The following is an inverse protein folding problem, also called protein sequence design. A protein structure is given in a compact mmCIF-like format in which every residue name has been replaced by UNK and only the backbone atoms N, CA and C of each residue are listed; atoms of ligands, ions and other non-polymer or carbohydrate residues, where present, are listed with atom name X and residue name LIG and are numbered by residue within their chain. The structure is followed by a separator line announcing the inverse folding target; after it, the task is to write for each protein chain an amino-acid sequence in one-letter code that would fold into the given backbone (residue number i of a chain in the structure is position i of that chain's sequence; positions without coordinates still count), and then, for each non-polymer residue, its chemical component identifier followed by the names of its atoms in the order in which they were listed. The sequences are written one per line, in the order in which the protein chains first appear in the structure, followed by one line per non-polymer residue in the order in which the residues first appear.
data_IF_106926720462
#
_entry.id   IF_106926720462
#
_cell.length_a   1.000
_cell.length_b   1.000
_cell.length_c   1.000
_cell.angle_alpha   90.00
_cell.angle_beta   90.00
_cell.angle_gamma   90.00
#
_symmetry.space_group_name_H-M   'P 1'
#
loop_
_entity.id
_entity.type
_entity.pdbx_description
1 polymer ?
#
# COMPACT_ATOMS: atom_id res chain seq x y z
N UNK A 1 -17.81 -80.07 -8.64
CA UNK A 1 -17.37 -78.44 -7.71
C UNK A 1 -18.13 -77.66 -7.58
N UNK A 2 -18.40 -77.93 -6.01
CA UNK A 2 -19.44 -76.49 -5.23
C UNK A 2 -18.73 -75.24 -5.30
N UNK A 3 -19.73 -74.95 -5.63
CA UNK A 3 -19.70 -72.78 -5.83
C UNK A 3 -19.98 -72.17 -3.93
N UNK A 4 -18.76 -71.92 -3.79
CA UNK A 4 -19.19 -71.29 -2.56
C UNK A 4 -19.53 -69.90 -2.54
N UNK A 5 -20.97 -69.22 -1.93
CA UNK A 5 -21.75 -67.76 -1.78
C UNK A 5 -21.17 -67.30 -1.08
N UNK A 6 -20.12 -66.16 -1.12
CA UNK A 6 -19.67 -65.20 -0.20
C UNK A 6 -21.18 -64.61 0.01
N UNK A 7 -21.84 -64.69 1.19
CA UNK A 7 -22.74 -62.86 1.54
C UNK A 7 -21.85 -61.80 2.51
N UNK A 8 -21.18 -60.78 2.23
CA UNK A 8 -20.99 -59.76 2.83
C UNK A 8 -22.26 -59.04 3.84
N UNK A 9 -21.71 -59.21 5.11
CA UNK A 9 -22.99 -58.33 5.60
C UNK A 9 -22.49 -56.77 5.53
N UNK A 10 -23.08 -56.22 5.16
CA UNK A 10 -23.24 -54.58 4.84
C UNK A 10 -23.79 -53.89 6.62
N UNK A 11 -22.75 -53.87 7.57
CA UNK A 11 -22.92 -53.07 9.05
C UNK A 11 -23.42 -51.52 8.51
N UNK A 12 -24.26 -51.15 8.15
CA UNK A 12 -24.41 -49.60 8.48
C UNK A 12 -24.99 -49.51 10.15
N UNK A 13 -23.63 -48.51 10.41
CA UNK A 13 -24.04 -47.34 11.58
C UNK A 13 -24.18 -46.37 10.80
N UNK A 14 -25.88 -45.96 11.23
CA UNK A 14 -26.51 -44.37 11.21
C UNK A 14 -25.81 -43.95 12.28
N UNK A 15 -25.04 -42.83 12.23
CA UNK A 15 -24.35 -42.08 12.78
C UNK A 15 -25.48 -40.95 12.70
N UNK A 16 -26.32 -41.04 14.28
CA UNK A 16 -26.86 -39.17 14.23
C UNK A 16 -26.33 -38.54 14.67
N UNK A 17 -25.76 -37.61 13.35
CA UNK A 17 -25.36 -36.35 13.87
C UNK A 17 -26.33 -35.14 14.34
N UNK A 18 -26.58 -34.95 15.97
CA UNK A 18 -27.32 -34.24 15.95
C UNK A 18 -26.79 -32.82 15.93
N UNK A 19 -27.05 -32.23 14.70
CA UNK A 19 -26.87 -30.54 14.61
C UNK A 19 -27.41 -29.72 15.83
N UNK A 20 -26.66 -29.89 16.47
CA UNK A 20 -27.33 -28.60 18.07
C UNK A 20 -27.28 -27.11 17.31
N UNK A 21 -28.82 -27.05 16.66
CA UNK A 21 -29.13 -25.17 16.28
C UNK A 21 -29.02 -24.74 17.85
N UNK A 22 -27.74 -23.81 17.85
CA UNK A 22 -28.02 -23.43 19.37
C UNK A 22 -28.92 -22.11 18.69
N UNK A 23 -30.40 -21.70 19.02
CA UNK A 23 -30.90 -20.66 19.20
C UNK A 23 -29.93 -19.63 20.13
N UNK A 24 -30.01 -18.38 19.61
CA UNK A 24 -29.30 -17.44 20.03
C UNK A 24 -29.96 -16.22 20.95
N UNK A 25 -30.23 -16.61 22.22
CA UNK A 25 -31.34 -16.26 22.70
C UNK A 25 -29.91 -15.07 23.50
N UNK A 26 -30.10 -13.83 22.68
CA UNK A 26 -29.90 -12.56 22.85
C UNK A 26 -31.09 -12.08 23.41
N UNK A 27 -31.59 -11.73 24.70
CA UNK A 27 -32.62 -11.15 25.53
C UNK A 27 -33.53 -10.20 24.48
N UNK A 28 -34.41 -10.74 24.00
CA UNK A 28 -35.34 -9.96 23.66
C UNK A 28 -35.53 -8.55 23.88
N UNK A 29 -34.53 -7.42 22.98
CA UNK A 29 -34.51 -6.17 22.92
C UNK A 29 -32.87 -5.45 23.68
N UNK A 30 -31.79 -6.61 23.94
CA UNK A 30 -30.35 -6.31 24.23
C UNK A 30 -29.99 -6.22 22.58
N UNK A 31 -29.04 -5.05 23.28
CA UNK A 31 -27.86 -4.04 21.84
C UNK A 31 -26.84 -6.45 21.34
N UNK A 32 -26.94 -6.07 19.67
CA UNK A 32 -26.36 -7.42 19.20
C UNK A 32 -24.76 -7.48 19.02
N UNK A 33 -24.72 -6.21 19.46
CA UNK A 33 -22.97 -5.77 19.30
C UNK A 33 -22.44 -6.29 20.91
N UNK A 34 -21.07 -7.10 20.77
CA UNK A 34 -20.15 -7.43 20.89
C UNK A 34 -20.75 -8.69 21.87
N UNK A 35 -21.50 -9.69 21.42
CA UNK A 35 -21.85 -10.91 22.25
C UNK A 35 -21.10 -11.83 22.16
N UNK A 36 -20.58 -12.32 23.41
CA UNK A 36 -19.75 -13.69 23.91
C UNK A 36 -21.03 -15.10 24.12
N UNK A 37 -20.72 -15.76 22.79
CA UNK A 37 -21.43 -17.19 23.17
C UNK A 37 -21.70 -17.90 24.81
N UNK A 38 -22.51 -19.04 24.92
CA UNK A 38 -22.87 -19.63 25.96
C UNK A 38 -21.19 -20.33 26.09
N UNK A 39 -20.36 -20.72 25.12
CA UNK A 39 -18.71 -21.08 24.78
C UNK A 39 -17.66 -20.42 25.06
N UNK A 40 -18.71 -19.16 25.88
CA UNK A 40 -17.50 -18.22 25.41
C UNK A 40 -16.41 -17.78 24.22
N UNK A 41 -16.69 -17.76 22.98
CA UNK A 41 -16.87 -17.54 22.46
C UNK A 41 -17.05 -15.81 21.01
N UNK A 42 -16.51 -15.38 20.74
CA UNK A 42 -17.50 -13.92 20.32
C UNK A 42 -18.02 -14.29 19.15
N UNK A 43 -19.01 -13.88 18.83
CA UNK A 43 -20.34 -13.95 17.81
C UNK A 43 -20.97 -12.59 17.11
N UNK A 44 -21.32 -12.41 16.12
CA UNK A 44 -22.03 -11.67 15.49
C UNK A 44 -21.33 -9.84 14.87
N UNK A 45 -21.51 -8.73 15.13
CA UNK A 45 -21.05 -7.55 15.45
C UNK A 45 -20.35 -7.06 16.49
N UNK A 46 -18.89 -6.82 16.38
CA UNK A 46 -17.96 -6.50 16.98
C UNK A 46 -17.55 -4.50 16.64
N UNK A 47 -17.64 -4.10 17.81
CA UNK A 47 -17.11 -2.50 17.55
C UNK A 47 -16.22 -2.67 18.91
N UNK A 48 -14.90 -2.12 18.94
CA UNK A 48 -14.02 -1.71 19.46
C UNK A 48 -13.80 -0.27 19.88
N UNK A 49 -13.88 -0.07 21.02
CA UNK A 49 -14.07 1.85 21.34
C UNK A 49 -12.64 2.16 21.98
N UNK A 50 -12.10 3.05 22.10
CA UNK A 50 -10.79 3.89 22.31
C UNK A 50 -10.60 3.50 24.23
N UNK A 51 -11.60 3.52 24.99
CA UNK A 51 -11.57 2.94 26.08
C UNK A 51 -10.86 1.53 26.34
N UNK A 52 -10.95 1.16 25.13
CA UNK A 52 -10.20 -0.36 25.10
C UNK A 52 -9.00 -0.55 25.01
N UNK A 53 -8.16 0.79 24.28
CA UNK A 53 -7.59 1.00 24.01
C UNK A 53 -6.74 2.24 24.81
N UNK A 54 -5.98 2.52 26.26
CA UNK A 54 -5.76 3.01 26.51
C UNK A 54 -4.01 3.69 26.02
N UNK A 55 -4.16 4.62 26.35
CA UNK A 55 -2.65 5.19 25.74
C UNK A 55 -2.60 5.37 24.41
N UNK A 56 -3.33 5.53 23.75
CA UNK A 56 -3.69 6.20 21.99
C UNK A 56 -4.52 7.26 22.25
N UNK A 57 -4.37 8.34 20.77
CA UNK A 57 -5.00 8.71 20.43
C UNK A 57 -6.71 8.79 20.40
N UNK A 58 -7.05 7.73 20.44
CA UNK A 58 -8.66 7.54 20.39
C UNK A 58 -8.80 8.16 21.94
N UNK A 59 -10.23 8.79 21.42
CA UNK A 59 -11.81 9.32 22.42
C UNK A 59 -12.10 7.98 23.30
N UNK A 60 -12.15 7.63 24.35
CA UNK A 60 -13.10 6.90 24.94
C UNK A 60 -14.37 5.94 24.55
N UNK A 61 -14.94 6.69 24.04
CA UNK A 61 -16.05 6.27 23.09
C UNK A 61 -15.77 6.29 21.44
N UNK A 62 -14.69 7.07 21.05
CA UNK A 62 -14.61 6.71 19.60
C UNK A 62 -14.17 5.54 19.20
N UNK A 63 -15.00 5.30 17.93
CA UNK A 63 -14.48 3.84 17.27
C UNK A 63 -13.02 3.61 17.23
N UNK A 64 -12.70 2.52 16.89
CA UNK A 64 -10.91 2.10 16.92
C UNK A 64 -11.17 1.40 15.93
N UNK A 65 -11.93 -0.23 15.73
CA UNK A 65 -11.84 -0.95 14.49
C UNK A 65 -13.69 -1.74 14.99
N UNK A 66 -14.37 -2.17 14.06
CA UNK A 66 -15.63 -2.99 13.65
C UNK A 66 -15.37 -3.81 13.09
N UNK A 67 -16.07 -5.10 12.99
CA UNK A 67 -16.30 -6.25 12.03
C UNK A 67 -17.18 -7.01 12.78
N UNK A 68 -16.94 -8.77 11.94
CA UNK A 68 -17.81 -9.42 12.59
C UNK A 68 -16.99 -10.68 13.13
N UNK A 69 -17.27 -11.16 14.14
CA UNK A 69 -16.73 -13.00 14.55
C UNK A 69 -17.64 -13.40 14.41
N UNK A 70 -16.97 -14.79 13.81
CA UNK A 70 -17.69 -16.00 14.29
C UNK A 70 -16.83 -16.78 14.52
N UNK A 71 -17.48 -17.92 16.04
CA UNK A 71 -16.54 -18.47 16.91
C UNK A 71 -14.73 -17.75 17.01
N UNK A 72 -14.61 -16.61 17.55
CA UNK A 72 -13.76 -16.04 18.04
C UNK A 72 -13.11 -15.50 16.87
N UNK A 73 -13.48 -16.03 15.46
CA UNK A 73 -12.17 -15.24 14.31
C UNK A 73 -12.94 -14.29 13.66
N UNK A 74 -12.33 -13.36 12.94
CA UNK A 74 -12.49 -12.39 12.07
C UNK A 74 -12.90 -12.68 10.97
N UNK A 75 -14.15 -12.70 10.40
CA UNK A 75 -15.05 -12.48 9.06
C UNK A 75 -15.86 -11.55 8.58
N UNK A 76 -15.40 -11.52 7.51
CA UNK A 76 -16.07 -10.53 6.17
C UNK A 76 -15.46 -9.30 6.81
N UNK A 77 -15.65 -8.28 6.29
CA UNK A 77 -15.55 -6.81 6.37
C UNK A 77 -14.95 -6.27 7.72
N UNK A 78 -13.76 -6.09 8.29
CA UNK A 78 -13.42 -5.24 9.33
C UNK A 78 -12.62 -3.89 9.05
N UNK A 79 -13.41 -3.00 9.72
CA UNK A 79 -12.79 -1.80 9.31
C UNK A 79 -12.05 -1.01 10.40
N UNK A 80 -10.97 -0.53 10.54
CA UNK A 80 -10.12 0.21 11.41
C UNK A 80 -10.37 1.77 11.29
N UNK A 81 -10.26 2.79 11.85
CA UNK A 81 -10.24 4.18 11.97
C UNK A 81 -8.65 4.94 12.03
N UNK A 82 -8.61 6.05 11.86
CA UNK A 82 -8.23 7.16 12.56
C UNK A 82 -8.24 7.74 13.68
N UNK A 83 -7.40 8.48 14.18
CA UNK A 83 -8.03 8.82 15.67
C UNK A 83 -8.74 10.08 15.13
N UNK A 84 -9.05 11.05 14.14
CA UNK A 84 -9.75 11.77 13.42
C UNK A 84 -11.47 11.63 13.02
N UNK A 85 -11.61 9.72 13.50
CA UNK A 85 -12.37 8.96 13.02
C UNK A 85 -12.59 9.02 11.71
N UNK A 86 -11.81 8.94 10.71
CA UNK A 86 -11.64 8.59 9.46
C UNK A 86 -11.72 6.84 9.04
N UNK A 87 -11.94 6.51 8.47
CA UNK A 87 -11.65 5.09 7.72
C UNK A 87 -9.95 5.29 7.31
N UNK A 88 -9.45 4.03 8.17
CA UNK A 88 -7.88 4.04 8.02
C UNK A 88 -7.62 2.89 7.67
N UNK A 89 -8.54 1.38 6.97
CA UNK A 89 -8.37 0.48 6.34
C UNK A 89 -9.81 -0.32 6.66
N UNK A 90 -10.25 -0.94 5.37
CA UNK A 90 -11.57 -1.74 4.84
C UNK A 90 -10.73 -3.31 4.66
N UNK A 91 -10.53 -4.12 5.13
CA UNK A 91 -9.85 -5.32 4.86
C UNK A 91 -11.00 -6.97 5.01
N UNK A 92 -11.12 -7.52 3.87
CA UNK A 92 -11.58 -8.62 4.32
C UNK A 92 -11.22 -9.90 4.87
N UNK A 93 -12.00 -10.84 5.94
CA UNK A 93 -11.15 -11.16 6.57
C UNK A 93 -11.83 -12.36 6.36
N UNK A 94 -11.39 -13.60 6.64
CA UNK A 94 -11.65 -14.93 6.06
C UNK A 94 -10.89 -15.93 7.43
N UNK A 95 -11.98 -16.85 8.32
CA UNK A 95 -11.50 -17.51 9.12
C UNK A 95 -10.35 -16.63 9.91
N UNK A 96 -10.13 -15.45 10.43
CA UNK A 96 -9.30 -14.52 11.52
C UNK A 96 -8.10 -14.32 10.72
N UNK A 97 -7.73 -14.72 9.02
CA UNK A 97 -6.85 -13.65 8.62
C UNK A 97 -7.70 -12.57 7.53
N UNK A 98 -6.27 -11.73 7.04
CA UNK A 98 -6.98 -11.05 5.43
C UNK A 98 -7.02 -11.87 4.72
N UNK A 99 -7.77 -12.16 3.78
CA UNK A 99 -7.94 -13.17 2.27
C UNK A 99 -8.83 -12.62 1.64
N UNK A 100 -8.90 -11.35 0.88
CA UNK A 100 -10.08 -10.77 -0.51
C UNK A 100 -9.57 -9.50 -0.34
N UNK A 101 -10.86 -8.45 -0.99
CA UNK A 101 -10.26 -7.01 -1.32
C UNK A 101 -9.96 -6.62 0.02
N UNK A 102 -9.36 -5.49 0.23
CA UNK A 102 -8.36 -4.60 0.67
C UNK A 102 -8.30 -3.21 0.27
N UNK A 103 -8.88 -2.10 1.11
CA UNK A 103 -9.04 -0.77 0.75
C UNK A 103 -7.99 -0.25 2.10
N UNK A 104 -7.16 0.65 1.84
CA UNK A 104 -6.50 1.60 2.97
C UNK A 104 -6.62 3.65 2.72
N UNK A 105 -6.84 4.07 3.67
CA UNK A 105 -7.43 5.39 3.27
C UNK A 105 -6.77 6.47 3.50
N UNK A 106 -6.01 7.37 3.00
CA UNK A 106 -5.56 8.76 3.73
C UNK A 106 -6.20 9.30 4.84
N UNK A 107 -5.58 10.33 5.57
CA UNK A 107 -6.40 10.35 7.08
C UNK A 107 -7.47 11.92 6.74
N UNK A 108 -7.37 11.87 5.19
CA UNK A 108 -8.41 13.00 4.74
C UNK A 108 -9.73 12.10 4.14
N UNK A 109 -9.48 10.69 4.84
CA UNK A 109 -10.87 10.05 4.43
C UNK A 109 -10.84 9.11 2.70
N UNK A 110 -10.04 10.21 1.76
CA UNK A 110 -10.12 9.37 0.04
C UNK A 110 -9.06 7.94 0.42
N UNK A 111 -9.49 7.61 -0.71
CA UNK A 111 -8.76 6.10 -0.73
C UNK A 111 -7.46 6.13 -0.99
N UNK A 112 -5.96 5.67 -0.35
CA UNK A 112 -4.97 5.63 -0.64
C UNK A 112 -4.22 4.30 -1.52
N UNK A 113 -4.80 3.25 -1.32
CA UNK A 113 -4.59 2.45 -1.87
C UNK A 113 -5.48 1.00 -1.86
N UNK A 114 -5.57 0.40 -2.93
CA UNK A 114 -6.85 -1.09 -2.96
C UNK A 114 -6.08 -1.48 -4.42
N UNK A 115 -7.10 -3.26 -3.48
CA UNK A 115 -6.27 -4.47 -4.39
C UNK A 115 -6.98 -5.90 -3.73
N UNK A 116 -6.49 -6.92 -4.10
CA UNK A 116 -6.68 -7.82 -2.99
C UNK A 116 -5.51 -8.65 -2.42
N UNK A 117 -5.62 -8.68 -1.27
CA UNK A 117 -5.02 -9.24 -0.47
C UNK A 117 -4.85 -10.82 0.03
N UNK A 118 -3.68 -11.78 -0.30
CA UNK A 118 -3.78 -13.27 -0.06
C UNK A 118 -2.58 -13.75 0.22
N UNK A 119 -3.06 -14.75 1.26
CA UNK A 119 -1.19 -15.17 1.81
C UNK A 119 -0.63 -14.25 2.14
N UNK A 120 -0.60 -12.90 2.75
CA UNK A 120 0.29 -12.14 2.72
C UNK A 120 0.98 -11.14 2.37
N UNK A 121 0.41 -11.07 1.05
CA UNK A 121 0.94 -10.11 -0.02
C UNK A 121 -0.24 -9.76 -1.27
N UNK A 122 -0.59 -8.82 -1.98
CA UNK A 122 -0.90 -8.23 -2.66
C UNK A 122 -1.32 -9.09 -4.32
N UNK A 123 -2.19 -9.73 -4.82
CA UNK A 123 -2.23 -10.48 -5.94
C UNK A 123 -3.21 -9.38 -7.17
N UNK A 124 -3.60 -9.80 -8.16
CA UNK A 124 -4.21 -9.23 -9.16
C UNK A 124 -3.95 -7.38 -9.44
N UNK A 125 -4.68 -6.82 -9.69
CA UNK A 125 -5.09 -5.72 -9.96
C UNK A 125 -4.72 -4.74 -8.55
N UNK A 126 -3.76 -3.79 -8.72
CA UNK A 126 -3.82 -3.00 -7.39
C UNK A 126 -4.04 -1.83 -7.62
N UNK A 127 -3.88 -0.37 -7.31
CA UNK A 127 -4.22 0.57 -7.14
C UNK A 127 -3.54 1.52 -5.95
N UNK A 128 -2.47 2.64 -6.41
CA UNK A 128 -2.04 3.57 -5.21
C UNK A 128 -2.83 4.91 -5.87
N UNK A 129 -3.23 5.59 -5.07
CA UNK A 129 -3.70 7.29 -5.30
C UNK A 129 -2.89 8.54 -4.15
N UNK A 130 -3.01 9.18 -4.72
CA UNK A 130 -2.47 10.25 -3.98
C UNK A 130 -3.34 10.67 -3.16
N UNK A 131 -3.09 11.99 -2.14
CA UNK A 131 -4.13 12.37 -1.10
C UNK A 131 -5.35 13.65 -2.27
N UNK A 132 -4.76 14.01 -3.04
CA UNK A 132 -5.81 14.29 -3.57
C UNK A 132 -7.27 13.68 -4.57
N UNK A 133 -7.02 12.22 -4.09
CA UNK A 133 -7.99 11.31 -5.01
C UNK A 133 -7.62 10.54 -6.26
N UNK A 134 -6.83 11.34 -7.35
CA UNK A 134 -6.09 10.73 -8.52
C UNK A 134 -5.38 9.56 -7.54
N UNK A 135 -5.27 8.73 -9.39
CA UNK A 135 -4.78 7.65 -9.45
C UNK A 135 -3.04 8.08 -9.34
N UNK A 136 -2.28 7.35 -8.32
CA UNK A 136 -0.69 7.60 -8.59
C UNK A 136 -0.25 6.38 -9.66
N UNK A 137 -0.84 5.20 -9.33
CA UNK A 137 -0.15 3.92 -9.91
C UNK A 137 -1.51 2.64 -9.82
N UNK A 138 -0.65 1.94 -11.08
CA UNK A 138 -2.46 1.18 -11.25
C UNK A 138 -1.47 -0.16 -11.92
N UNK A 139 -1.98 -1.05 -11.42
CA UNK A 139 -0.91 -2.42 -12.15
C UNK A 139 -1.57 -3.52 -11.45
N UNK A 140 -0.52 -4.58 -11.64
CA UNK A 140 -0.91 -5.78 -11.39
C UNK A 140 -0.33 -6.75 -10.66
N UNK A 141 -0.35 -7.67 -9.66
CA UNK A 141 0.57 -8.75 -9.14
C UNK A 141 -0.04 -10.15 -9.80
N UNK A 142 0.81 -10.96 -9.86
CA UNK A 142 0.77 -12.26 -9.82
C UNK A 142 0.53 -12.70 -8.87
N UNK A 143 0.58 -14.55 -8.66
CA UNK A 143 0.20 -15.59 -7.95
C UNK A 143 1.18 -15.20 -6.63
N UNK A 144 2.68 -14.70 -7.17
CA UNK A 144 4.00 -14.82 -6.12
C UNK A 144 3.95 -13.49 -5.79
N UNK A 145 3.39 -12.69 -5.91
CA UNK A 145 3.11 -11.02 -5.77
C UNK A 145 4.61 -10.29 -6.09
N UNK A 146 4.27 -10.44 -7.49
CA UNK A 146 5.55 -9.90 -8.51
C UNK A 146 4.40 -8.82 -9.38
N UNK A 147 5.55 -7.77 -10.27
CA UNK A 147 4.41 -6.98 -10.96
C UNK A 147 3.92 -8.02 -12.55
N UNK A 148 3.27 -7.88 -12.45
CA UNK A 148 2.80 -8.44 -13.98
C UNK A 148 2.10 -7.89 -14.64
N UNK A 149 1.90 -7.64 -16.35
CA UNK A 149 0.85 -7.16 -17.26
C UNK A 149 1.32 -5.73 -17.02
N UNK A 150 0.07 -5.21 -18.00
CA UNK A 150 0.40 -3.43 -17.82
C UNK A 150 0.78 -3.13 -16.39
N UNK A 151 1.41 -2.03 -16.48
CA UNK A 151 1.52 -1.02 -15.50
C UNK A 151 1.46 0.63 -15.71
N UNK A 152 1.00 1.20 -15.13
CA UNK A 152 -0.01 2.62 -15.43
C UNK A 152 1.00 3.36 -14.08
N UNK A 153 1.65 4.67 -14.27
CA UNK A 153 1.96 5.72 -13.43
C UNK A 153 1.40 7.08 -14.18
N UNK A 154 1.05 8.01 -12.95
CA UNK A 154 0.23 9.21 -13.48
C UNK A 154 1.20 9.99 -12.48
N UNK A 155 0.58 11.45 -13.02
CA UNK A 155 1.17 12.65 -12.08
C UNK A 155 0.13 13.21 -11.27
N UNK A 156 0.15 13.86 -10.32
CA UNK A 156 -1.12 14.27 -9.93
C UNK A 156 -2.05 15.19 -10.30
N UNK A 157 -1.95 15.46 -11.86
CA UNK A 157 -2.88 16.21 -12.43
C UNK A 157 -3.59 15.49 -13.12
N UNK A 158 -3.48 14.00 -12.87
CA UNK A 158 -4.25 12.77 -13.50
C UNK A 158 -3.48 11.95 -14.67
N UNK A 159 -2.85 13.03 -15.36
CA UNK A 159 -2.00 12.55 -16.58
C UNK A 159 -0.90 11.27 -16.38
N UNK A 160 -1.12 10.58 -17.37
CA UNK A 160 -0.49 9.68 -17.68
C UNK A 160 2.00 10.00 -17.69
N UNK A 161 1.75 9.18 -17.15
CA UNK A 161 3.69 9.84 -16.30
C UNK A 161 4.70 8.62 -17.38
N UNK A 162 3.81 7.44 -17.18
CA UNK A 162 4.45 6.09 -17.58
C UNK A 162 3.67 5.26 -17.95
N UNK A 163 3.66 4.46 -18.96
CA UNK A 163 3.18 3.40 -19.27
C UNK A 163 3.89 1.83 -20.01
N UNK A 164 3.86 0.75 -19.58
CA UNK A 164 4.42 -0.63 -20.58
C UNK A 164 3.99 -1.77 -19.50
N UNK A 165 4.84 -3.08 -20.08
CA UNK A 165 4.72 -4.07 -19.61
C UNK A 165 5.63 -4.48 -18.96
N UNK A 166 5.08 -6.01 -17.55
CA UNK A 166 5.60 -6.09 -16.61
C UNK A 166 5.50 -7.79 -16.68
N UNK A 167 6.58 -8.75 -16.98
CA UNK A 167 6.44 -10.31 -16.75
C UNK A 167 7.71 -10.05 -15.38
N UNK A 168 7.00 -11.53 -14.35
CA UNK A 168 7.75 -12.02 -13.46
C UNK A 168 8.03 -11.00 -12.78
N UNK A 169 8.05 -9.66 -12.99
CA UNK A 169 8.34 -8.45 -11.90
C UNK A 169 9.54 -7.38 -12.41
N UNK A 170 9.65 -7.66 -13.54
CA UNK A 170 10.98 -7.49 -14.53
C UNK A 170 10.12 -6.41 -15.94
N UNK A 171 10.77 -5.41 -16.37
CA UNK A 171 10.04 -4.46 -17.33
C UNK A 171 10.14 -5.62 -18.65
N UNK A 172 9.32 -5.30 -19.55
CA UNK A 172 9.12 -6.56 -20.86
C UNK A 172 8.61 -5.76 -21.91
N UNK A 173 9.01 -5.34 -22.91
CA UNK A 173 8.13 -4.65 -24.22
C UNK A 173 8.88 -3.47 -23.85
N UNK A 174 8.04 -2.47 -24.80
CA UNK A 174 7.96 -1.34 -25.39
C UNK A 174 7.51 -0.12 -23.52
N UNK A 175 8.38 0.25 -22.58
CA UNK A 175 8.08 1.43 -21.86
C UNK A 175 7.70 2.84 -22.58
N UNK A 176 7.24 3.21 -22.19
CA UNK A 176 6.85 5.02 -22.85
C UNK A 176 6.94 5.55 -21.42
N UNK A 177 7.36 7.07 -21.29
CA UNK A 177 7.23 8.08 -20.35
C UNK A 177 6.99 9.15 -21.04
N UNK A 178 5.95 10.04 -20.54
CA UNK A 178 5.23 11.40 -20.79
C UNK A 178 5.43 12.23 -20.02
N UNK A 179 5.12 13.49 -20.34
CA UNK A 179 5.92 14.94 -19.66
C UNK A 179 4.37 14.83 -19.12
N UNK A 180 4.11 15.65 -18.14
CA UNK A 180 2.71 16.09 -17.85
C UNK A 180 1.98 17.10 -17.92
N UNK A 181 2.29 17.55 -19.28
CA UNK A 181 1.10 17.92 -20.41
C UNK A 181 0.61 16.77 -21.61
N UNK A 182 1.19 15.75 -21.27
CA UNK A 182 0.50 14.53 -22.50
C UNK A 182 1.09 13.55 -23.04
N UNK A 183 2.48 14.72 -23.92
CA UNK A 183 3.28 14.75 -24.79
C UNK A 183 4.07 13.52 -24.38
N UNK A 184 4.86 12.75 -25.46
CA UNK A 184 6.12 11.79 -25.32
C UNK A 184 7.10 12.39 -25.14
N UNK A 185 7.60 11.45 -23.71
CA UNK A 185 9.06 11.99 -23.60
C UNK A 185 10.26 11.06 -24.26
N UNK A 186 9.94 9.56 -24.10
CA UNK A 186 11.01 9.16 -24.21
C UNK A 186 10.10 7.31 -24.44
N UNK A 187 10.53 6.60 -25.46
CA UNK A 187 10.06 5.30 -25.76
C UNK A 187 11.15 4.11 -25.73
N UNK A 188 11.44 3.12 -24.93
CA UNK A 188 12.38 2.47 -24.68
C UNK A 188 11.97 0.53 -24.82
N UNK A 189 12.41 -0.27 -25.12
CA UNK A 189 12.17 -1.33 -25.02
C UNK A 189 13.13 -2.55 -24.45
N UNK A 190 12.34 -3.05 -23.74
CA UNK A 190 12.98 -3.83 -22.67
C UNK A 190 12.77 -5.24 -22.73
N UNK A 191 13.76 -6.04 -22.34
CA UNK A 191 13.53 -7.47 -22.37
C UNK A 191 13.91 -7.89 -21.29
N UNK A 192 13.31 -9.13 -20.07
CA UNK A 192 13.30 -9.21 -18.75
C UNK A 192 14.45 -8.02 -17.66
N UNK A 193 13.96 -7.54 -17.96
CA UNK A 193 14.33 -5.68 -17.22
C UNK A 193 15.38 -5.39 -17.60
N UNK A 194 16.17 -5.74 -18.77
CA UNK A 194 17.20 -5.21 -19.74
C UNK A 194 16.51 -4.37 -20.71
N UNK A 195 17.18 -3.15 -20.66
CA UNK A 195 17.09 -1.99 -21.86
C UNK A 195 17.84 -2.62 -23.09
N UNK A 196 17.28 -2.44 -24.41
CA UNK A 196 18.09 -2.25 -25.61
C UNK A 196 18.05 -0.60 -25.74
N UNK A 197 19.67 -0.76 -25.54
CA UNK A 197 20.14 0.63 -26.05
C UNK A 197 19.77 1.50 -27.35
N UNK A 198 19.42 0.90 -28.03
CA UNK A 198 19.45 1.34 -29.80
C UNK A 198 17.91 1.43 -29.70
N UNK A 199 17.33 0.96 -28.69
CA UNK A 199 15.60 1.28 -29.18
C UNK A 199 15.38 2.90 -28.33
N UNK A 200 16.41 3.04 -27.71
CA UNK A 200 15.73 4.30 -26.89
C UNK A 200 15.41 5.41 -27.66
N UNK A 201 14.36 6.04 -27.75
CA UNK A 201 13.60 7.08 -28.37
C UNK A 201 13.71 8.48 -27.27
N UNK A 202 14.31 9.80 -27.33
CA UNK A 202 13.49 10.50 -26.44
C UNK A 202 12.85 11.74 -27.39
N UNK A 203 12.39 12.37 -27.12
CA UNK A 203 11.21 13.53 -27.78
C UNK A 203 11.26 14.57 -27.07
N UNK A 204 11.08 15.99 -27.62
CA UNK A 204 11.00 16.55 -26.78
C UNK A 204 9.52 17.08 -27.22
N UNK A 205 8.76 18.45 -25.93
CA UNK A 205 7.28 18.30 -25.60
C UNK A 205 6.94 19.51 -26.82
N UNK A 206 5.95 19.08 -27.46
CA UNK A 206 5.55 20.11 -28.56
C UNK A 206 5.22 21.76 -28.07
N UNK A 207 4.61 21.79 -27.25
CA UNK A 207 4.54 23.04 -26.45
C UNK A 207 5.70 23.36 -24.91
N UNK A 208 5.98 24.17 -24.98
CA UNK A 208 6.77 24.82 -23.91
C UNK A 208 5.83 24.99 -22.69
N UNK A 209 6.15 23.67 -21.82
CA UNK A 209 5.75 23.10 -20.38
C UNK A 209 5.35 25.31 -19.92
N UNK A 210 4.45 25.51 -19.38
CA UNK A 210 3.86 26.33 -18.93
C UNK A 210 4.43 25.86 -17.45
N UNK A 211 5.38 26.98 -16.88
CA UNK A 211 6.24 27.56 -15.16
C UNK A 211 4.78 27.84 -14.82
N UNK A 212 4.02 27.03 -13.87
CA UNK A 212 3.08 27.77 -13.11
C UNK A 212 3.83 28.63 -12.28
N UNK A 213 3.60 29.71 -11.97
CA UNK A 213 3.92 31.12 -11.95
C UNK A 213 3.91 30.52 -10.31
N UNK A 214 4.56 30.39 -9.04
CA UNK A 214 5.23 30.59 -7.86
C UNK A 214 3.67 31.37 -7.07
N UNK A 215 2.50 30.51 -6.70
CA UNK A 215 2.19 31.35 -5.61
C UNK A 215 2.97 31.50 -4.32
N UNK A 216 4.03 32.43 -3.74
CA UNK A 216 5.02 31.73 -2.85
C UNK A 216 4.15 32.04 -1.61
N UNK A 217 3.77 30.69 -0.34
CA UNK A 217 3.49 30.42 0.81
C UNK A 217 4.39 31.38 1.45
N UNK A 218 4.00 33.15 1.49
CA UNK A 218 4.72 33.43 2.19
C UNK A 218 5.10 33.21 3.95
N UNK A 219 6.59 33.27 4.22
CA UNK A 219 7.20 32.46 5.49
C UNK A 219 7.75 31.03 5.09
N UNK A 220 7.97 30.42 4.35
CA UNK A 220 8.46 29.19 4.79
C UNK A 220 10.25 29.50 4.56
N UNK A 221 10.77 28.75 5.73
CA UNK A 221 12.46 28.77 5.50
C UNK A 221 13.15 28.96 4.39
N UNK A 222 14.18 29.50 3.77
CA UNK A 222 15.24 29.07 2.85
C UNK A 222 15.86 27.70 3.77
N UNK A 223 15.92 27.60 3.38
CA UNK A 223 17.46 26.14 3.63
C UNK A 223 18.15 26.40 2.74
N UNK A 224 19.33 27.23 3.09
CA UNK A 224 20.99 27.45 1.76
C UNK A 224 21.86 26.09 2.33
N UNK A 225 22.14 25.43 1.33
CA UNK A 225 23.27 24.36 1.67
C UNK A 225 24.79 24.86 1.46
N UNK A 226 25.49 24.34 2.09
CA UNK A 226 27.58 24.61 1.54
C UNK A 226 28.20 24.52 0.95
N UNK A 227 28.95 25.45 0.10
CA UNK A 227 28.96 25.26 -1.55
C UNK A 227 29.74 24.19 -1.68
N UNK A 228 30.14 23.20 -0.97
CA UNK A 228 31.66 22.26 -0.86
C UNK A 228 31.43 21.02 -1.21
N UNK A 229 29.86 20.52 -1.15
CA UNK A 229 29.43 18.99 -1.28
C UNK A 229 29.49 18.93 -2.33
N UNK A 230 29.73 17.49 -3.21
CA UNK A 230 29.67 17.20 -4.30
C UNK A 230 28.46 15.71 -4.28
N UNK A 231 27.48 16.59 -4.36
CA UNK A 231 25.85 15.59 -4.83
C UNK A 231 25.90 14.31 -5.12
N UNK A 232 25.80 13.26 -4.72
CA UNK A 232 25.28 12.37 -5.73
C UNK A 232 26.93 11.40 -6.37
N UNK A 233 27.74 12.01 -6.55
CA UNK A 233 28.86 11.89 -7.02
C UNK A 233 29.59 10.31 -6.63
N UNK A 234 28.78 8.96 -6.85
CA UNK A 234 29.34 8.04 -7.32
C UNK A 234 29.04 6.68 -7.77
N UNK A 235 27.74 6.85 -8.89
CA UNK A 235 28.05 5.87 -9.97
C UNK A 235 27.66 6.46 -11.50
N UNK A 236 28.84 7.38 -11.94
CA UNK A 236 28.83 7.78 -13.32
C UNK A 236 29.42 6.31 -14.20
N UNK A 237 30.21 5.70 -13.22
CA UNK A 237 30.81 4.62 -13.98
C UNK A 237 30.69 3.22 -13.88
N UNK A 238 29.48 2.52 -12.98
CA UNK A 238 29.93 1.05 -13.05
C UNK A 238 28.27 1.18 -12.73
N UNK A 239 27.33 1.00 -13.57
CA UNK A 239 25.45 0.25 -13.54
C UNK A 239 24.57 0.45 -12.93
N UNK A 240 24.00 0.22 -12.47
CA UNK A 240 22.80 0.89 -12.09
C UNK A 240 23.22 0.59 -10.51
N UNK A 241 23.49 1.55 -9.79
CA UNK A 241 23.64 2.27 -7.90
C UNK A 241 22.53 0.99 -7.27
N UNK A 242 23.16 0.23 -6.84
CA UNK A 242 22.52 -0.44 -5.59
C UNK A 242 22.77 0.28 -4.14
N UNK A 243 21.87 1.12 -3.81
CA UNK A 243 22.24 1.29 -2.30
C UNK A 243 22.12 0.62 -1.09
N UNK A 244 23.08 0.22 -0.79
CA UNK A 244 23.38 -0.38 0.41
C UNK A 244 24.00 0.37 1.54
N UNK A 245 23.79 0.29 2.84
CA UNK A 245 24.44 0.91 3.86
C UNK A 245 23.66 2.83 4.46
N UNK A 246 24.44 3.54 4.73
CA UNK A 246 24.38 4.97 5.23
C UNK A 246 23.92 5.52 3.80
N UNK A 247 23.58 6.51 3.21
CA UNK A 247 23.82 7.43 2.00
C UNK A 247 22.86 8.51 2.53
N UNK A 248 23.46 9.49 2.12
CA UNK A 248 22.38 10.96 1.38
C UNK A 248 21.95 11.18 0.31
N UNK A 249 20.88 11.17 -0.38
CA UNK A 249 20.08 11.48 -1.50
C UNK A 249 20.07 12.85 -1.68
N UNK A 250 20.61 13.47 -3.07
CA UNK A 250 20.00 14.75 -3.56
C UNK A 250 19.20 15.09 -4.66
N UNK A 251 18.38 15.88 -4.85
CA UNK A 251 17.76 16.64 -6.28
C UNK A 251 18.92 16.94 -6.97
N UNK A 252 18.18 17.03 -7.99
CA UNK A 252 18.92 18.12 -9.01
C UNK A 252 19.14 19.51 -8.61
N UNK A 253 18.22 19.96 -7.29
CA UNK A 253 18.69 21.62 -7.16
C UNK A 253 19.55 21.28 -5.49
N UNK A 254 20.77 20.35 -5.28
CA UNK A 254 21.18 20.11 -4.51
C UNK A 254 20.76 20.25 -3.05
N UNK A 255 19.62 19.78 -2.73
CA UNK A 255 18.89 19.18 -1.79
C UNK A 255 18.19 17.99 -1.33
N UNK A 256 18.09 17.77 0.05
CA UNK A 256 18.78 16.39 0.67
C UNK A 256 17.27 15.51 0.28
N UNK A 257 16.79 14.86 -0.84
CA UNK A 257 15.80 14.09 -0.69
C UNK A 257 15.51 12.86 0.44
N UNK A 258 16.51 12.38 0.99
CA UNK A 258 16.53 11.25 1.46
C UNK A 258 17.88 11.15 2.51
N UNK A 259 18.09 11.18 3.16
CA UNK A 259 18.92 10.64 4.43
C UNK A 259 19.05 9.17 5.37
N UNK A 260 19.84 8.50 5.50
CA UNK A 260 19.45 7.16 6.51
C UNK A 260 19.99 5.80 5.46
N UNK A 261 19.74 4.81 6.29
CA UNK A 261 20.63 3.49 6.30
C UNK A 261 19.49 3.06 5.28
N UNK A 262 19.82 2.66 3.95
CA UNK A 262 19.20 1.73 2.61
C UNK A 262 19.79 0.22 2.20
N UNK A 263 19.21 -0.03 2.00
CA UNK A 263 18.56 -1.57 1.63
C UNK A 263 18.09 -1.99 0.40
N UNK A 264 18.97 -2.54 -0.61
CA UNK A 264 18.39 -2.81 -1.74
C UNK A 264 17.25 -1.77 -2.41
N UNK A 265 17.98 -0.42 -2.17
CA UNK A 265 17.58 0.86 -2.97
C UNK A 265 16.62 1.46 -1.88
N UNK A 266 16.41 0.64 -0.96
CA UNK A 266 14.44 1.45 0.10
C UNK A 266 15.94 1.86 1.12
N UNK A 267 14.71 3.01 1.63
CA UNK A 267 14.92 3.49 3.01
C UNK A 267 14.92 2.75 4.08
N UNK A 268 15.36 2.28 4.96
CA UNK A 268 15.42 1.25 6.34
C UNK A 268 15.24 2.48 7.08
N UNK A 269 16.20 3.07 7.69
CA UNK A 269 16.25 3.95 8.99
C UNK A 269 16.75 5.34 8.19
N UNK A 270 15.84 6.45 8.54
CA UNK A 270 16.12 7.55 8.13
C UNK A 270 14.71 8.93 7.76
N UNK A 271 15.09 9.72 7.45
CA UNK A 271 14.38 10.86 6.69
C UNK A 271 14.25 10.78 5.11
N UNK A 272 13.16 11.29 5.21
CA UNK A 272 12.52 11.69 3.72
C UNK A 272 12.04 13.19 3.64
N UNK A 273 12.60 13.57 2.97
CA UNK A 273 12.93 15.18 2.43
C UNK A 273 11.91 15.81 0.93
N UNK A 274 10.71 15.87 1.70
CA UNK A 274 9.33 16.00 0.48
C UNK A 274 9.58 17.58 0.37
N UNK A 275 10.07 17.96 -0.50
CA UNK A 275 10.01 19.38 -1.52
C UNK A 275 8.49 19.55 -1.71
N UNK A 276 7.63 20.63 -2.12
CA UNK A 276 6.85 21.12 -3.37
C UNK A 276 7.95 21.53 -4.53
N UNK A 277 7.10 22.00 -5.79
CA UNK A 277 7.45 22.36 -6.23
C UNK A 277 8.59 23.39 -7.04
N UNK A 278 8.60 24.07 -5.42
CA UNK A 278 9.12 25.46 -5.34
C UNK A 278 10.86 24.92 -4.92
N UNK A 279 11.04 23.84 -4.74
CA UNK A 279 12.45 23.05 -3.68
C UNK A 279 11.48 23.99 -2.08
N UNK A 280 10.18 24.06 -1.76
CA UNK A 280 10.68 24.04 -0.07
C UNK A 280 10.18 23.05 0.18
N UNK A 281 10.59 22.69 1.98
CA UNK A 281 10.60 21.61 2.72
C UNK A 281 9.05 21.75 2.46
N UNK A 282 8.53 20.74 2.24
CA UNK A 282 6.98 20.95 2.64
C UNK A 282 6.80 19.76 3.99
N UNK A 283 7.52 18.94 4.07
CA UNK A 283 7.77 17.66 5.04
C UNK A 283 8.88 16.81 5.31
N UNK A 284 9.14 16.23 6.56
CA UNK A 284 10.56 15.52 6.98
C UNK A 284 9.03 13.92 7.22
N UNK A 285 9.36 12.85 6.50
CA UNK A 285 8.86 11.33 6.86
C UNK A 285 10.27 10.84 7.49
N UNK A 286 9.65 10.29 8.58
CA UNK A 286 10.54 9.38 9.05
C UNK A 286 10.21 8.21 9.02
N UNK A 287 11.53 7.40 8.97
CA UNK A 287 11.11 6.05 8.25
C UNK A 287 11.83 5.06 9.20
N UNK A 288 11.72 3.91 10.30
CA UNK A 288 12.25 2.86 10.96
C UNK A 288 12.11 1.79 10.20
N UNK A 289 13.05 1.11 9.91
CA UNK A 289 12.87 -0.90 9.82
C UNK A 289 12.44 -0.55 8.23
N UNK A 290 12.18 0.37 7.58
CA UNK A 290 11.70 0.47 6.09
C UNK A 290 10.25 0.98 5.98
N UNK A 291 9.72 1.08 7.42
CA UNK A 291 8.16 1.74 7.53
C UNK A 291 8.63 3.08 7.96
N UNK A 292 7.24 3.95 7.49
CA UNK A 292 7.30 5.21 7.99
C UNK A 292 6.53 5.02 9.18
N UNK A 293 7.29 5.73 10.29
CA UNK A 293 6.88 6.10 11.64
C UNK A 293 6.46 7.24 12.00
N UNK A 294 6.11 7.99 10.98
CA UNK A 294 5.75 9.43 11.59
C UNK A 294 6.50 11.10 10.47
N UNK A 295 5.75 12.03 11.02
CA UNK A 295 6.79 13.05 10.37
C UNK A 295 7.39 14.09 11.78
N UNK A 296 8.81 14.22 11.42
CA UNK A 296 9.38 15.38 12.28
C UNK A 296 9.21 17.05 11.78
N UNK A 297 9.50 17.62 12.60
CA UNK A 297 9.35 19.14 12.83
C UNK A 297 10.25 19.60 12.05
N UNK A 298 10.28 20.52 11.33
CA UNK A 298 11.69 21.08 10.22
C UNK A 298 12.18 22.26 11.68
N UNK A 299 13.39 21.43 11.74
CA UNK A 299 14.21 22.14 12.73
C UNK A 299 14.88 23.26 12.18
N UNK A 300 15.07 24.69 12.78
CA UNK A 300 15.37 25.44 12.11
C UNK A 300 16.88 25.56 11.93
#
# INVERSE_FOLDING_TARGET
MKKFTLIALFISSLGWAQAQSFELTGPAGKDTINLIDAQGKKQGKWIVYGKHKPGTCYAADAKVEEGKYQENRKTGQWIEYFCNGNMKNKLTFVNGRPDGYAIMYHENGKISEEGTWKANRWVGNYKLYYENGEVQHQFSFNASGKREGPQKYFYENGQLAIEGEFANGKENGVIKEYYENGDIKAEKNYADGLVDVNSIKEYQPKKPMVKIADNPVENAPKITVAKDEKPNEAVASKGPMLLNGQHTLYNKNKQITKDGVFKDNRLMDGKAYIYDDNGILNRIAVYKNGIYVGDTQVEN
#
